data_IF_746784581721
#
_entry.id   IF_746784581721
#
_cell.length_a   1.000
_cell.length_b   1.000
_cell.length_c   1.000
_cell.angle_alpha   90.00
_cell.angle_beta   90.00
_cell.angle_gamma   90.00
#
_symmetry.space_group_name_H-M   'P 1'
#
loop_
_entity.id
_entity.type
_entity.pdbx_description
1 polymer ?
#
# COMPACT_ATOMS: atom_id res chain seq x y z
N UNK A 1 5.93 -22.35 4.20
CA UNK A 1 6.50 -21.81 3.27
C UNK A 1 5.80 -21.50 1.86
N UNK A 2 5.19 -19.89 2.07
CA UNK A 2 4.70 -19.66 0.63
C UNK A 2 5.82 -18.27 0.79
N UNK A 3 5.89 -18.00 -0.41
CA UNK A 3 6.92 -16.56 -0.51
C UNK A 3 5.94 -15.46 -0.09
N UNK A 4 5.86 -14.49 0.68
CA UNK A 4 5.70 -13.38 1.04
C UNK A 4 5.38 -12.62 -0.49
N UNK A 5 4.05 -11.97 -0.36
CA UNK A 5 3.56 -11.54 -1.92
C UNK A 5 4.14 -10.43 -2.41
N UNK A 6 5.19 -9.34 -1.70
CA UNK A 6 5.15 -8.38 -1.61
C UNK A 6 6.23 -7.92 -3.30
N UNK A 7 7.05 -8.94 -3.42
CA UNK A 7 7.80 -8.73 -4.65
C UNK A 7 6.96 -8.34 -6.37
N UNK A 8 5.25 -8.68 -6.52
CA UNK A 8 5.09 -7.91 -7.78
C UNK A 8 4.66 -6.44 -7.60
N UNK A 9 4.50 -6.00 -6.52
CA UNK A 9 4.29 -4.48 -6.50
C UNK A 9 4.85 -3.45 -7.30
N UNK A 10 6.00 -3.71 -7.11
CA UNK A 10 7.80 -2.89 -7.93
C UNK A 10 7.31 -2.47 -8.89
N UNK A 11 6.72 -3.41 -9.87
CA UNK A 11 6.24 -3.68 -11.07
C UNK A 11 4.44 -3.00 -11.35
N UNK A 12 3.78 -2.75 -10.76
CA UNK A 12 2.78 -2.12 -10.18
C UNK A 12 2.32 -0.95 -10.88
N UNK A 13 3.58 0.34 -10.66
CA UNK A 13 3.68 1.41 -10.69
C UNK A 13 2.90 1.53 -12.30
N UNK A 14 1.41 1.71 -12.65
CA UNK A 14 0.70 2.16 -13.48
C UNK A 14 0.63 3.27 -13.18
N UNK A 15 1.41 4.38 -13.51
CA UNK A 15 1.05 5.73 -13.50
C UNK A 15 1.48 6.45 -14.74
N UNK A 16 -0.07 7.56 -15.15
CA UNK A 16 0.04 7.93 -16.09
C UNK A 16 1.09 8.94 -16.95
N UNK A 17 0.75 9.73 -17.71
CA UNK A 17 2.30 9.97 -18.88
C UNK A 17 2.88 11.30 -18.06
N UNK A 18 4.05 10.85 -18.03
CA UNK A 18 5.00 11.61 -17.42
C UNK A 18 5.95 12.36 -18.79
N UNK A 19 5.58 13.46 -18.59
CA UNK A 19 6.67 14.69 -19.24
C UNK A 19 6.44 16.31 -18.16
N UNK A 20 7.81 16.30 -17.66
CA UNK A 20 8.67 17.50 -17.25
C UNK A 20 8.39 17.86 -15.83
N UNK A 21 9.22 16.53 -15.39
CA UNK A 21 10.03 16.56 -13.78
C UNK A 21 11.33 17.18 -14.21
N UNK A 22 11.87 18.25 -13.93
CA UNK A 22 13.31 19.40 -13.56
C UNK A 22 13.98 18.36 -12.69
N UNK A 23 15.26 18.41 -12.23
CA UNK A 23 16.03 17.34 -11.62
C UNK A 23 15.95 17.42 -9.93
N UNK A 24 16.29 16.48 -9.32
CA UNK A 24 16.90 16.45 -8.05
C UNK A 24 16.26 16.66 -6.81
N UNK A 25 15.68 15.89 -6.27
CA UNK A 25 15.82 15.76 -4.35
C UNK A 25 14.83 14.83 -4.14
N UNK A 26 14.08 13.67 -4.83
CA UNK A 26 13.09 12.69 -4.49
C UNK A 26 13.33 11.58 -3.97
N UNK A 27 14.26 11.42 -2.94
CA UNK A 27 14.37 10.34 -1.67
C UNK A 27 14.05 10.87 -0.37
N UNK A 28 14.63 11.68 0.01
CA UNK A 28 14.51 12.60 1.08
C UNK A 28 14.06 13.27 1.65
N UNK A 29 13.91 14.54 0.10
CA UNK A 29 12.77 15.13 0.85
C UNK A 29 11.18 14.21 1.04
N UNK A 30 11.04 13.60 -0.22
CA UNK A 30 9.70 12.83 0.29
C UNK A 30 9.66 12.03 1.00
N UNK A 31 10.51 11.59 1.99
CA UNK A 31 10.59 11.06 3.05
C UNK A 31 10.45 12.34 4.20
N UNK A 32 10.84 13.25 3.88
CA UNK A 32 10.84 14.36 4.87
C UNK A 32 9.19 14.97 4.67
N UNK A 33 8.53 14.88 3.33
CA UNK A 33 7.48 15.69 3.16
C UNK A 33 6.00 14.20 3.64
N UNK A 34 6.73 12.94 3.79
CA UNK A 34 5.96 11.62 4.46
C UNK A 34 5.24 11.82 5.99
N UNK A 35 5.69 12.36 6.50
CA UNK A 35 5.20 12.67 7.99
C UNK A 35 5.52 14.01 8.62
N UNK A 36 5.05 14.85 7.44
CA UNK A 36 4.94 16.07 8.31
C UNK A 36 2.98 16.74 8.88
N UNK A 37 2.95 17.65 10.14
CA UNK A 37 2.05 18.07 10.49
C UNK A 37 0.74 18.13 9.77
N UNK A 38 1.27 18.66 8.15
CA UNK A 38 0.68 18.88 6.85
C UNK A 38 0.14 17.69 6.46
N UNK A 39 0.64 16.70 6.60
CA UNK A 39 0.23 15.57 6.14
C UNK A 39 -0.42 14.51 6.73
N UNK A 40 -0.81 14.71 8.11
CA UNK A 40 -1.41 14.44 9.42
C UNK A 40 -2.69 14.79 8.92
N UNK A 41 -2.64 16.46 8.85
CA UNK A 41 -4.04 17.15 8.74
C UNK A 41 -4.42 16.85 7.81
N UNK A 42 -4.13 16.74 6.48
CA UNK A 42 -4.51 16.18 5.13
C UNK A 42 -5.23 14.94 5.05
N UNK A 43 -4.34 13.53 5.97
CA UNK A 43 -4.93 12.11 6.11
C UNK A 43 -5.90 12.25 6.96
N UNK A 44 -6.35 13.08 8.04
CA UNK A 44 -7.16 12.93 8.52
C UNK A 44 -8.74 13.27 8.14
N UNK A 45 -8.34 14.59 7.50
CA UNK A 45 -9.22 15.09 6.70
C UNK A 45 -10.02 14.31 5.46
N UNK A 46 -9.21 13.33 4.90
CA UNK A 46 -9.52 11.99 3.77
C UNK A 46 -10.40 11.01 4.45
N UNK A 47 -9.56 10.69 5.99
CA UNK A 47 -10.06 9.59 6.62
C UNK A 47 -11.17 10.07 7.58
N UNK A 48 -11.64 11.21 7.73
CA UNK A 48 -13.24 11.77 8.19
C UNK A 48 -13.86 11.61 6.97
N UNK A 49 -13.91 12.26 5.66
CA UNK A 49 -14.64 11.49 4.44
C UNK A 49 -14.93 10.19 4.62
N UNK A 50 -13.99 9.49 4.48
CA UNK A 50 -13.89 8.13 4.56
C UNK A 50 -14.46 7.04 5.39
N UNK A 51 -14.33 7.46 6.67
CA UNK A 51 -15.32 7.32 8.20
C UNK A 51 -16.69 7.84 7.95
N UNK A 52 -17.26 8.52 7.13
CA UNK A 52 -18.20 9.55 7.45
C UNK A 52 -19.27 8.66 7.85
N UNK A 53 -19.81 7.42 7.04
CA UNK A 53 -21.20 6.20 7.27
C UNK A 53 -20.50 5.40 8.64
N UNK A 54 -21.33 5.09 9.23
CA UNK A 54 -21.52 4.59 10.55
C UNK A 54 -21.36 3.18 9.74
N UNK A 55 -21.97 2.57 8.42
CA UNK A 55 -21.50 1.44 7.99
C UNK A 55 -20.20 1.30 7.55
N UNK A 56 -19.44 2.32 6.92
CA UNK A 56 -18.09 1.87 7.16
C UNK A 56 -17.18 1.77 7.78
N UNK A 57 -17.52 2.48 9.22
CA UNK A 57 -16.78 2.28 10.10
C UNK A 57 -17.17 0.71 11.03
N UNK A 58 -18.94 0.26 10.99
CA UNK A 58 -18.71 -1.29 11.25
C UNK A 58 -17.83 -2.14 10.39
N UNK A 59 -18.12 -1.64 8.91
CA UNK A 59 -17.56 -3.19 8.18
C UNK A 59 -15.52 -2.94 8.74
N UNK A 60 -14.70 -1.84 9.21
CA UNK A 60 -14.05 -1.39 9.01
C UNK A 60 -12.89 -2.45 10.80
N UNK A 61 -14.32 -2.25 11.54
CA UNK A 61 -14.38 -2.70 13.08
C UNK A 61 -14.08 -4.36 12.40
N UNK A 62 -15.18 -4.90 11.47
CA UNK A 62 -15.29 -6.32 11.23
C UNK A 62 -14.31 -6.57 10.53
N UNK A 63 -13.12 -6.24 9.80
CA UNK A 63 -12.20 -6.35 9.05
C UNK A 63 -10.93 -6.02 10.36
N UNK A 64 -10.98 -5.66 11.22
CA UNK A 64 -9.85 -5.73 12.50
C UNK A 64 -10.06 -6.53 13.04
N UNK A 65 -11.40 -7.53 13.31
CA UNK A 65 -11.74 -8.37 14.36
C UNK A 65 -11.34 -9.31 13.86
N UNK A 66 -11.68 -9.40 12.42
CA UNK A 66 -10.96 -10.83 11.24
C UNK A 66 -9.50 -10.70 10.76
N UNK A 67 -8.76 -9.44 11.24
CA UNK A 67 -7.18 -9.57 11.17
C UNK A 67 -6.64 -10.02 12.50
N UNK A 68 -7.20 -9.38 13.48
CA UNK A 68 -6.84 -10.31 14.98
C UNK A 68 -7.26 -11.67 15.03
N UNK A 69 -8.35 -12.25 14.39
CA UNK A 69 -8.75 -13.90 14.36
C UNK A 69 -7.58 -14.97 13.49
N UNK A 70 -7.45 -14.00 12.37
CA UNK A 70 -6.57 -14.27 11.87
C UNK A 70 -4.99 -14.70 12.15
N UNK A 71 -4.23 -13.40 13.15
CA UNK A 71 -3.34 -13.88 13.83
C UNK A 71 -3.42 -14.88 14.58
N UNK A 72 -4.45 -15.04 15.40
CA UNK A 72 -4.36 -15.60 16.44
C UNK A 72 -4.31 -17.61 15.94
N UNK A 73 -4.97 -18.01 14.57
CA UNK A 73 -5.38 -19.10 14.10
C UNK A 73 -4.03 -19.36 13.51
N UNK A 74 -3.17 -17.89 12.83
CA UNK A 74 -1.56 -18.45 12.33
C UNK A 74 -0.69 -18.84 13.11
N UNK A 75 -1.00 -18.77 15.01
CA UNK A 75 -0.29 -18.99 15.39
C UNK A 75 -0.53 -20.29 15.98
N UNK A 76 -1.64 -20.90 16.20
CA UNK A 76 -2.09 -22.10 16.09
C UNK A 76 -1.51 -23.22 15.17
N UNK A 77 -1.59 -22.60 13.67
CA UNK A 77 -0.81 -23.35 13.13
C UNK A 77 0.47 -23.48 12.97
N UNK A 78 1.20 -22.84 13.19
CA UNK A 78 2.38 -22.67 13.75
C UNK A 78 3.06 -23.80 14.99
N UNK A 79 2.24 -23.86 15.78
CA UNK A 79 2.60 -24.83 16.85
C UNK A 79 1.90 -26.02 16.75
N UNK A 80 1.25 -26.64 15.69
CA UNK A 80 0.88 -27.65 14.63
C UNK A 80 2.04 -28.31 14.84
N UNK A 81 3.23 -27.44 13.86
CA UNK A 81 4.19 -28.42 13.52
C UNK A 81 5.37 -29.34 15.02
N UNK A 82 5.31 -28.50 15.98
CA UNK A 82 5.99 -28.91 17.20
C UNK A 82 5.15 -30.15 17.19
N UNK A 83 3.80 -30.08 17.33
CA UNK A 83 3.11 -31.03 18.06
C UNK A 83 2.80 -32.71 17.54
N UNK A 84 3.29 -32.30 16.18
CA UNK A 84 3.82 -33.51 15.29
C UNK A 84 5.03 -34.22 15.77
N UNK A 85 6.06 -33.28 15.86
CA UNK A 85 6.82 -33.86 16.34
C UNK A 85 6.92 -34.63 17.55
N UNK A 86 6.61 -34.29 18.27
CA UNK A 86 6.01 -34.91 19.76
C UNK A 86 5.70 -36.32 19.54
N UNK A 87 4.44 -35.99 18.92
CA UNK A 87 3.36 -37.15 18.61
C UNK A 87 4.12 -38.31 17.97
N UNK A 88 5.15 -38.04 16.15
CA UNK A 88 6.02 -39.10 16.54
C UNK A 88 7.09 -39.51 16.99
N UNK A 89 7.66 -38.65 17.84
CA UNK A 89 8.43 -39.19 18.61
C UNK A 89 8.22 -40.23 19.37
N UNK A 90 6.92 -39.64 20.38
CA UNK A 90 6.55 -40.93 21.39
C UNK A 90 5.64 -42.06 20.66
N UNK A 91 5.48 -42.03 19.15
CA UNK A 91 4.95 -43.05 18.32
C UNK A 91 3.53 -43.30 18.74
N UNK A 92 3.15 -42.50 19.32
CA UNK A 92 1.43 -42.14 19.60
C UNK A 92 0.21 -42.55 18.34
N UNK A 93 -0.05 -43.48 17.81
CA UNK A 93 -1.02 -43.42 16.75
C UNK A 93 -2.38 -42.69 17.09
N UNK A 94 -3.33 -43.05 18.20
CA UNK A 94 -4.03 -42.32 18.54
C UNK A 94 -4.30 -40.78 18.50
N UNK A 95 -2.75 -40.32 18.93
CA UNK A 95 -2.39 -38.83 19.11
C UNK A 95 -2.17 -38.39 17.69
N UNK A 96 -1.71 -39.21 16.93
CA UNK A 96 -1.27 -38.75 15.81
C UNK A 96 -2.86 -38.81 14.29
N UNK A 97 -4.05 -39.64 15.05
CA UNK A 97 -5.15 -39.67 14.11
C UNK A 97 -5.89 -38.20 14.62
N UNK A 98 -5.98 -37.89 15.88
CA UNK A 98 -6.56 -36.94 16.78
C UNK A 98 -5.74 -35.54 16.50
N UNK A 99 -4.72 -35.27 16.45
CA UNK A 99 -4.09 -34.00 16.02
C UNK A 99 -4.02 -33.92 14.59
N UNK A 100 -4.41 -35.03 13.85
CA UNK A 100 -4.73 -35.00 12.12
C UNK A 100 -6.00 -34.24 11.71
N UNK A 101 -6.87 -34.50 12.83
CA UNK A 101 -7.96 -34.38 12.36
C UNK A 101 -8.35 -32.73 13.01
N UNK A 102 -7.39 -32.03 13.81
CA UNK A 102 -7.51 -31.32 14.27
C UNK A 102 -7.05 -30.04 13.65
N UNK A 103 -5.60 -30.49 12.85
CA UNK A 103 -5.28 -29.70 11.87
C UNK A 103 -6.13 -29.31 10.49
N UNK A 104 -7.35 -30.59 9.74
CA UNK A 104 -7.60 -30.44 9.02
C UNK A 104 -8.85 -29.57 8.62
N UNK A 105 -9.32 -29.23 11.13
CA UNK A 105 -10.23 -28.35 10.96
C UNK A 105 -9.51 -27.26 10.99
N UNK A 106 -8.49 -27.59 11.43
CA UNK A 106 -7.84 -25.81 11.22
C UNK A 106 -7.39 -25.11 9.99
N UNK A 107 -6.98 -25.95 9.11
CA UNK A 107 -7.23 -25.41 7.97
C UNK A 107 -8.03 -25.03 7.03
N UNK A 108 -9.58 -25.23 7.25
CA UNK A 108 -10.39 -24.93 6.76
C UNK A 108 -10.77 -23.57 7.44
N UNK A 109 -10.61 -23.46 8.79
CA UNK A 109 -10.58 -22.16 9.07
C UNK A 109 -9.91 -21.24 9.00
N UNK A 110 -8.42 -21.47 8.78
CA UNK A 110 -7.25 -20.49 7.92
C UNK A 110 -8.07 -20.26 6.70
N UNK A 111 -8.53 -21.06 5.83
CA UNK A 111 -8.92 -20.91 4.25
C UNK A 111 -10.33 -19.65 4.34
N UNK A 112 -11.08 -20.17 5.62
CA UNK A 112 -12.22 -19.77 5.52
C UNK A 112 -12.17 -18.06 6.39
N UNK A 113 -11.39 -17.78 7.20
CA UNK A 113 -11.05 -16.71 7.89
C UNK A 113 -10.08 -15.81 7.09
N UNK A 114 -9.26 -16.02 6.14
CA UNK A 114 -8.44 -15.04 5.36
C UNK A 114 -9.28 -15.22 4.09
N UNK A 115 -9.76 -15.96 3.52
CA UNK A 115 -11.24 -15.24 2.65
C UNK A 115 -11.75 -14.67 3.03
N UNK A 116 -12.48 -14.46 4.04
CA UNK A 116 -13.53 -13.68 4.82
C UNK A 116 -12.98 -12.29 4.61
N UNK A 117 -11.31 -11.93 5.45
CA UNK A 117 -10.81 -10.81 5.36
C UNK A 117 -10.55 -10.37 4.35
N UNK A 118 -10.24 -10.85 2.88
CA UNK A 118 -9.89 -10.82 1.89
C UNK A 118 -10.96 -9.78 1.03
N UNK A 119 -12.54 -10.57 1.39
CA UNK A 119 -13.54 -10.06 0.79
C UNK A 119 -13.97 -9.03 1.32
N UNK A 120 -13.77 -8.51 2.45
CA UNK A 120 -14.27 -7.57 3.41
C UNK A 120 -12.99 -5.89 3.31
N UNK A 121 -12.24 -6.77 3.33
CA UNK A 121 -11.04 -5.51 2.86
C UNK A 121 -11.16 -4.93 1.20
N UNK A 122 -11.46 -6.11 0.28
CA UNK A 122 -12.02 -5.53 -1.23
C UNK A 122 -13.28 -4.05 -1.12
N UNK A 123 -14.40 -4.88 -0.18
CA UNK A 123 -15.72 -3.95 0.36
C UNK A 123 -15.33 -2.96 0.83
N UNK A 124 -14.46 -2.77 2.20
CA UNK A 124 -14.31 -1.53 2.41
C UNK A 124 -13.50 -0.88 1.35
N UNK A 125 -12.74 -1.03 0.39
CA UNK A 125 -12.20 -0.42 -0.47
C UNK A 125 -12.98 0.02 -1.43
N UNK A 126 -14.12 -0.93 -2.08
CA UNK A 126 -15.06 -0.19 -2.52
C UNK A 126 -16.09 1.31 -2.23
N UNK A 127 -16.50 0.62 -0.84
CA UNK A 127 -17.12 1.66 -0.67
C UNK A 127 -16.20 3.04 -0.32
N UNK A 128 -14.83 3.02 0.67
CA UNK A 128 -14.09 4.11 0.73
C UNK A 128 -13.57 4.96 -0.84
N UNK A 129 -13.49 4.04 -1.74
CA UNK A 129 -13.47 4.84 -3.06
C UNK A 129 -14.96 5.19 -3.50
N UNK A 130 -15.78 5.27 -3.26
CA UNK A 130 -17.22 4.76 -3.73
C UNK A 130 -17.68 6.90 -2.69
N UNK A 131 -17.21 6.75 -1.79
CA UNK A 131 -17.52 7.88 -0.38
C UNK A 131 -16.49 9.16 -0.90
N UNK A 132 -15.04 8.64 -1.61
CA UNK A 132 -14.02 10.19 -1.70
C UNK A 132 -14.44 10.31 -2.80
N UNK A 133 -14.46 9.42 -4.57
CA UNK A 133 -14.83 9.88 -5.73
C UNK A 133 -15.68 10.45 -5.47
N UNK A 134 -17.38 10.39 -5.24
CA UNK A 134 -18.13 10.89 -5.01
C UNK A 134 -18.31 12.83 -4.69
N UNK A 135 -17.49 12.95 -3.33
CA UNK A 135 -17.40 13.77 -2.65
C UNK A 135 -16.09 14.69 -3.54
N UNK A 136 -14.99 14.36 -4.23
CA UNK A 136 -14.78 14.63 -5.28
C UNK A 136 -15.63 15.32 -6.56
N UNK A 137 -16.39 14.77 -6.59
CA UNK A 137 -16.93 15.00 -8.08
C UNK A 137 -17.85 15.53 -7.65
N UNK A 138 -18.83 15.70 -7.06
CA UNK A 138 -19.23 16.80 -6.40
C UNK A 138 -18.92 18.02 -6.44
N UNK A 139 -17.64 18.12 -6.17
CA UNK A 139 -16.82 19.53 -6.49
C UNK A 139 -16.04 20.42 -7.65
N UNK A 140 -16.07 18.89 -8.41
CA UNK A 140 -15.70 19.36 -9.35
C UNK A 140 -16.62 19.54 -10.40
N UNK A 141 -17.49 19.12 -10.50
CA UNK A 141 -18.70 19.55 -11.41
C UNK A 141 -19.03 20.89 -10.57
N UNK A 142 -19.22 20.99 -9.52
CA UNK A 142 -19.84 22.44 -8.98
C UNK A 142 -19.11 23.25 -10.02
N UNK A 143 -20.27 24.63 -10.25
CA UNK A 143 -19.64 26.25 -10.34
C UNK A 143 -18.49 25.88 -11.60
N UNK A 144 -18.56 25.33 -12.51
CA UNK A 144 -17.46 25.22 -13.36
C UNK A 144 -16.18 25.00 -13.16
N UNK A 145 -15.94 24.47 -11.90
CA UNK A 145 -14.46 24.22 -11.13
C UNK A 145 -13.92 23.36 -11.98
N UNK A 146 -14.28 22.05 -12.85
CA UNK A 146 -13.74 21.51 -13.54
C UNK A 146 -12.56 22.38 -14.63
N UNK A 147 -13.78 23.47 -15.34
CA UNK A 147 -13.07 24.35 -16.41
C UNK A 147 -12.03 24.81 -15.79
N UNK A 148 -12.00 25.70 -14.71
CA UNK A 148 -10.77 26.78 -14.41
C UNK A 148 -9.71 25.74 -13.91
N UNK A 149 -9.74 24.60 -13.05
CA UNK A 149 -8.72 23.63 -13.15
C UNK A 149 -8.00 23.21 -14.28
N UNK A 150 -8.55 23.14 -15.46
CA UNK A 150 -8.15 22.23 -16.49
C UNK A 150 -7.79 23.55 -17.23
N UNK A 151 -7.89 24.20 -17.65
CA UNK A 151 -7.92 25.43 -18.71
C UNK A 151 -7.17 27.05 -18.14
N UNK A 152 -7.87 27.43 -16.76
CA UNK A 152 -7.47 28.32 -15.76
C UNK A 152 -6.33 28.64 -15.41
N UNK A 153 -6.33 27.60 -14.02
CA UNK A 153 -5.01 27.26 -13.01
C UNK A 153 -4.13 26.38 -14.11
N UNK A 154 -2.70 26.38 -13.61
CA UNK A 154 -1.87 25.37 -14.26
C UNK A 154 -0.70 24.65 -13.14
N UNK A 155 -1.51 24.97 -12.00
CA UNK A 155 -1.04 24.33 -10.64
C UNK A 155 -1.59 22.93 -10.21
N UNK A 156 -2.46 22.42 -11.21
CA UNK A 156 -2.99 20.95 -10.70
C UNK A 156 -2.59 20.06 -11.78
N UNK A 157 -1.58 19.09 -12.04
CA UNK A 157 -1.14 18.56 -13.60
C UNK A 157 -2.53 17.16 -13.10
N UNK A 158 -2.85 16.44 -14.02
CA UNK A 158 -3.90 15.49 -14.21
C UNK A 158 -5.33 15.21 -13.36
N UNK A 159 -5.64 16.37 -13.30
CA UNK A 159 -7.25 15.97 -12.27
C UNK A 159 -7.86 15.08 -12.42
N UNK A 160 -8.51 14.65 -13.69
CA UNK A 160 -9.05 13.07 -14.03
C UNK A 160 -7.93 12.11 -13.55
N UNK A 161 -6.56 11.95 -13.36
CA UNK A 161 -5.63 10.47 -12.76
C UNK A 161 -6.12 10.79 -11.62
N UNK A 162 -5.73 11.88 -10.84
CA UNK A 162 -5.94 12.07 -9.37
C UNK A 162 -7.43 11.88 -8.87
N UNK A 163 -8.88 12.21 -9.54
CA UNK A 163 -9.76 11.70 -8.83
C UNK A 163 -9.99 10.03 -9.45
N UNK A 164 -9.38 9.81 -10.46
CA UNK A 164 -10.04 7.71 -10.59
C UNK A 164 -8.90 7.25 -9.95
N UNK A 165 -7.71 6.89 -10.41
CA UNK A 165 -6.53 6.11 -10.16
C UNK A 165 -6.21 6.84 -8.81
N UNK A 166 -5.83 7.83 -8.13
CA UNK A 166 -4.90 7.83 -7.07
C UNK A 166 -5.90 7.43 -6.16
N UNK A 167 -6.84 8.14 -6.40
CA UNK A 167 -8.33 7.57 -4.84
C UNK A 167 -8.31 5.90 -4.98
N UNK A 168 -8.29 5.27 -5.96
CA UNK A 168 -8.52 3.98 -5.95
C UNK A 168 -7.25 3.35 -5.42
N UNK A 169 -6.07 3.25 -6.12
CA UNK A 169 -4.62 3.43 -4.72
C UNK A 169 -4.68 3.60 -3.75
N UNK A 170 -5.09 4.50 -3.48
CA UNK A 170 -5.19 4.71 -1.98
C UNK A 170 -5.97 4.06 -1.29
N UNK A 171 -6.95 4.07 -1.50
CA UNK A 171 -8.03 3.06 -0.78
C UNK A 171 -7.56 1.34 -0.77
N UNK A 172 -6.99 0.96 -1.72
CA UNK A 172 -6.87 -0.25 -2.01
C UNK A 172 -5.33 -0.19 -0.50
N UNK A 173 -4.61 0.32 -0.81
CA UNK A 173 -3.27 0.19 -0.20
C UNK A 173 -3.64 0.48 1.57
N UNK A 174 -4.18 1.38 1.58
CA UNK A 174 -4.69 2.09 2.93
C UNK A 174 -5.61 0.77 4.20
N UNK A 175 -6.05 -0.09 3.41
CA UNK A 175 -7.26 -1.22 3.65
C UNK A 175 -6.62 -2.34 4.13
N UNK A 176 -5.35 -2.52 3.11
CA UNK A 176 -4.13 -3.57 3.46
C UNK A 176 -3.24 -3.11 4.34
N UNK A 177 -3.04 -1.48 4.50
CA UNK A 177 -2.03 -1.23 5.36
C UNK A 177 -2.63 -1.07 6.85
N UNK A 178 -3.81 -0.37 7.20
CA UNK A 178 -4.38 0.19 8.63
C UNK A 178 -4.04 -1.19 9.41
N UNK A 179 -5.06 -2.73 9.02
CA UNK A 179 -5.60 -3.21 10.09
C UNK A 179 -3.74 -3.84 10.51
N UNK A 180 -3.16 -3.99 9.71
CA UNK A 180 -1.39 -4.60 9.38
C UNK A 180 -0.47 -3.73 10.89
N UNK A 181 -0.68 -2.67 10.46
CA UNK A 181 -0.35 -1.65 10.93
C UNK A 181 -0.88 -1.65 12.61
N UNK A 182 -1.65 -1.59 12.82
CA UNK A 182 -2.19 -1.81 14.27
C UNK A 182 -1.86 -3.27 15.11
N UNK A 183 -1.48 -4.10 14.44
CA UNK A 183 -1.32 -5.41 14.68
C UNK A 183 -0.27 -5.84 15.31
N UNK A 184 0.85 -4.91 14.21
CA UNK A 184 2.05 -5.09 14.12
C UNK A 184 2.74 -5.04 15.56
N UNK A 185 2.66 -4.15 16.09
CA UNK A 185 3.35 -3.95 17.58
C UNK A 185 2.92 -4.93 18.36
N UNK A 186 1.90 -5.66 18.62
CA UNK A 186 1.03 -6.63 19.22
C UNK A 186 2.08 -8.50 19.19
N UNK A 187 1.88 -8.00 17.87
CA UNK A 187 2.36 -9.40 17.32
C UNK A 187 3.92 -9.49 17.40
N UNK A 188 4.83 -8.13 17.36
CA UNK A 188 6.08 -8.05 17.69
C UNK A 188 6.54 -8.13 19.01
N UNK A 189 5.42 -7.67 20.20
CA UNK A 189 5.51 -7.63 21.38
C UNK A 189 5.62 -9.57 21.88
N UNK A 190 4.49 -10.07 21.45
CA UNK A 190 4.01 -11.28 21.99
C UNK A 190 5.35 -12.08 21.67
N UNK A 191 5.60 -12.28 20.25
CA UNK A 191 6.53 -12.48 19.86
C UNK A 191 8.11 -12.98 19.91
N UNK A 192 8.78 -11.97 20.88
CA UNK A 192 9.44 -10.99 21.57
C UNK A 192 9.68 -11.57 22.66
N UNK A 193 8.19 -11.62 23.37
CA UNK A 193 8.00 -12.17 24.66
C UNK A 193 7.99 -14.23 24.86
N UNK A 194 7.51 -14.42 23.49
CA UNK A 194 7.65 -15.71 23.26
C UNK A 194 9.34 -15.98 23.41
N UNK A 195 10.14 -15.46 22.01
CA UNK A 195 11.25 -15.66 22.05
C UNK A 195 12.67 -16.24 23.58
N UNK A 196 12.07 -14.71 24.32
CA UNK A 196 12.54 -14.25 25.55
C UNK A 196 12.45 -15.54 25.98
N UNK A 197 11.50 -16.22 26.51
CA UNK A 197 10.92 -17.35 27.44
C UNK A 197 11.63 -19.11 26.76
N UNK A 198 11.83 -18.77 25.58
CA UNK A 198 12.55 -20.34 25.29
C UNK A 198 13.98 -19.80 24.81
N UNK A 199 14.82 -19.15 24.40
CA UNK A 199 16.32 -18.80 24.51
C UNK A 199 16.95 -17.88 24.99
N UNK A 200 16.11 -16.99 26.55
CA UNK A 200 16.37 -16.14 26.76
C UNK A 200 16.44 -14.98 26.19
N UNK A 201 17.77 -13.72 26.71
CA UNK A 201 17.43 -12.40 26.18
C UNK A 201 18.41 -12.81 24.96
N UNK A 202 19.15 -13.93 24.76
CA UNK A 202 20.31 -14.27 23.59
C UNK A 202 18.93 -14.05 22.27
N UNK A 203 17.69 -14.50 22.52
CA UNK A 203 16.71 -15.12 21.29
C UNK A 203 15.91 -13.66 20.79
N UNK A 204 15.57 -12.90 21.78
CA UNK A 204 14.71 -11.38 20.59
C UNK A 204 16.18 -10.67 20.12
N UNK A 205 17.19 -10.76 21.14
CA UNK A 205 18.58 -9.45 20.82
C UNK A 205 19.31 -10.32 19.52
N UNK A 206 19.15 -11.50 19.09
CA UNK A 206 20.00 -12.16 17.77
C UNK A 206 18.69 -11.52 16.23
N UNK A 207 17.24 -11.57 16.76
CA UNK A 207 16.91 -11.52 15.95
C UNK A 207 16.53 -10.02 15.36
N UNK A 208 16.58 -9.29 16.54
CA UNK A 208 16.89 -7.44 15.78
C UNK A 208 18.04 -7.33 15.54
N UNK A 209 18.98 -7.74 15.96
CA UNK A 209 20.35 -7.24 15.14
C UNK A 209 20.37 -8.17 13.76
N UNK A 210 19.51 -9.10 13.88
CA UNK A 210 19.66 -9.65 12.34
C UNK A 210 18.24 -8.69 11.24
N UNK A 211 17.51 -8.20 12.16
CA UNK A 211 16.30 -7.08 11.57
C UNK A 211 17.46 -5.86 10.82
N UNK A 212 17.69 -5.61 11.97
CA UNK A 212 18.70 -4.24 11.48
C UNK A 212 19.95 -4.57 10.36
N UNK A 213 20.47 -5.56 10.27
CA UNK A 213 21.67 -5.71 9.70
C UNK A 213 20.66 -5.76 8.04
N UNK A 214 19.70 -7.08 8.15
CA UNK A 214 18.71 -7.42 6.76
C UNK A 214 17.92 -5.87 6.24
N UNK A 215 17.51 -4.86 6.73
CA UNK A 215 17.15 -4.02 6.86
C UNK A 215 18.06 -3.19 6.07
N UNK A 216 19.50 -2.62 6.91
CA UNK A 216 20.23 -1.72 6.44
C UNK A 216 21.17 -2.49 5.09
N UNK A 217 21.04 -3.98 4.86
CA UNK A 217 21.44 -4.35 3.41
C UNK A 217 21.00 -4.07 2.63
N UNK A 218 19.25 -3.86 2.98
CA UNK A 218 18.19 -4.05 1.80
C UNK A 218 17.84 -2.64 1.28
N UNK A 219 18.18 -1.40 2.52
CA UNK A 219 17.87 -0.06 2.17
C UNK A 219 19.59 0.56 1.09
N UNK A 220 20.58 -0.49 1.25
CA UNK A 220 21.24 0.14 0.56
C UNK A 220 20.98 -0.41 -1.32
N UNK A 221 20.97 -1.93 -1.16
CA UNK A 221 20.68 -2.07 -2.06
C UNK A 221 19.64 -1.17 -3.20
N UNK A 222 18.46 -0.93 -2.64
CA UNK A 222 17.02 -0.50 -2.89
C UNK A 222 17.48 1.09 -3.41
N UNK A 223 18.41 2.07 -2.65
CA UNK A 223 18.64 3.12 -2.79
C UNK A 223 19.49 3.31 -4.43
N UNK A 224 19.93 1.80 -4.93
CA UNK A 224 20.94 2.19 -6.07
C UNK A 224 19.77 1.45 -7.00
N UNK A 225 18.55 1.40 -7.02
CA UNK A 225 17.61 0.93 -8.09
C UNK A 225 16.78 2.12 -7.97
N UNK A 226 16.37 2.29 -7.12
CA UNK A 226 15.15 3.66 -7.55
C UNK A 226 15.48 4.59 -8.88
N UNK A 227 16.66 5.30 -8.83
CA UNK A 227 17.15 6.27 -9.80
C UNK A 227 16.87 5.64 -11.36
N UNK A 228 17.03 4.15 -11.59
CA UNK A 228 16.83 3.99 -12.81
C UNK A 228 14.70 2.73 -13.20
N UNK A 229 14.37 2.85 -11.93
CA UNK A 229 13.00 2.95 -12.12
C UNK A 229 12.52 4.29 -12.41
N UNK A 230 12.67 5.34 -12.00
CA UNK A 230 11.98 6.55 -12.05
C UNK A 230 12.23 7.14 -13.94
N UNK A 231 13.72 6.86 -14.73
CA UNK A 231 14.21 6.84 -15.99
C UNK A 231 12.81 5.63 -16.54
N UNK A 232 13.28 4.43 -16.26
CA UNK A 232 12.46 3.58 -16.87
C UNK A 232 10.75 4.02 -16.65
N UNK A 233 9.99 4.69 -16.09
CA UNK A 233 8.89 5.46 -15.87
C UNK A 233 8.66 6.45 -17.03
N UNK A 234 10.09 7.63 -16.55
CA UNK A 234 9.71 8.61 -17.76
C UNK A 234 9.98 8.34 -19.43
N UNK A 235 10.73 7.29 -19.84
CA UNK A 235 10.96 6.42 -20.51
C UNK A 235 9.08 6.11 -21.33
N UNK A 236 9.01 5.30 -20.83
CA UNK A 236 7.23 4.59 -20.79
C UNK A 236 6.04 5.69 -20.79
N UNK A 237 6.72 6.91 -20.36
CA UNK A 237 5.95 7.85 -20.29
C UNK A 237 5.93 8.89 -21.43
N UNK A 238 7.28 8.99 -22.34
CA UNK A 238 7.64 9.15 -23.99
C UNK A 238 6.89 8.25 -24.78
N UNK A 239 6.86 7.70 -24.54
CA UNK A 239 6.52 6.21 -25.47
C UNK A 239 4.98 6.28 -25.61
N UNK A 240 4.20 6.29 -24.20
CA UNK A 240 3.19 6.66 -24.46
C UNK A 240 2.60 7.47 -24.84
N UNK A 241 3.36 9.12 -24.40
CA UNK A 241 2.81 10.22 -25.18
C UNK A 241 3.14 10.34 -26.88
N UNK A 242 4.13 9.50 -27.24
CA UNK A 242 4.47 9.67 -28.41
C UNK A 242 2.93 8.82 -29.35
N UNK A 243 2.30 7.65 -28.87
CA UNK A 243 1.13 7.12 -29.39
C UNK A 243 0.12 7.78 -28.97
N UNK A 244 0.02 8.46 -28.20
CA UNK A 244 -0.93 9.42 -28.15
C UNK A 244 -1.31 10.32 -29.30
N UNK A 245 0.45 11.03 -29.61
CA UNK A 245 0.39 12.26 -30.26
C UNK A 245 0.00 11.39 -31.64
N UNK A 246 0.07 10.79 -32.26
CA UNK A 246 -0.07 9.44 -33.41
C UNK A 246 -1.55 9.38 -33.38
N UNK A 247 -2.27 8.88 -32.02
CA UNK A 247 -3.96 8.56 -32.38
C UNK A 247 -4.49 10.45 -32.52
N UNK A 248 -4.37 11.73 -31.66
CA UNK A 248 -4.07 12.46 -31.53
C UNK A 248 -4.43 13.39 -33.66
N UNK A 249 -3.21 12.96 -34.14
CA UNK A 249 -2.99 13.47 -35.36
C UNK A 249 -3.37 12.50 -36.26
N UNK A 250 -3.91 11.48 -36.33
CA UNK A 250 -4.17 10.34 -37.10
C UNK A 250 -4.79 10.39 -38.48
N UNK A 251 -5.40 11.77 -38.88
CA UNK A 251 -5.66 12.21 -40.21
C UNK A 251 -4.83 12.59 -40.65
N UNK A 252 -3.74 13.34 -39.98
CA UNK A 252 -2.47 14.11 -41.09
C UNK A 252 -1.78 13.37 -41.03
N UNK A 253 -1.43 12.05 -40.13
CA UNK A 253 0.07 11.07 -41.00
C UNK A 253 -1.14 10.45 -42.20
N UNK A 254 -2.12 10.17 -42.19
CA UNK A 254 -2.64 8.97 -43.44
C UNK A 254 -3.01 9.98 -44.19
N UNK A 255 -3.48 11.51 -44.65
CA UNK A 255 -3.15 12.31 -45.16
C UNK A 255 -1.79 12.64 -45.77
N UNK A 256 -0.74 12.41 -45.36
CA UNK A 256 0.26 13.13 -45.80
C UNK A 256 1.18 11.62 -45.92
N UNK A 257 0.89 10.18 -46.03
CA UNK A 257 1.21 9.16 -45.93
C UNK A 257 2.63 9.31 -45.02
N UNK A 258 2.31 9.50 -44.05
CA UNK A 258 3.46 9.90 -43.02
C UNK A 258 3.45 8.68 -41.84
N UNK A 259 3.28 7.12 -42.10
CA UNK A 259 3.73 5.99 -41.23
C UNK A 259 4.56 5.81 -40.96
N UNK A 260 5.77 6.04 -42.34
CA UNK A 260 6.62 5.39 -41.72
C UNK A 260 7.74 5.94 -41.33
N UNK A 261 7.49 7.51 -41.54
CA UNK A 261 8.47 8.62 -40.42
C UNK A 261 8.07 8.40 -38.83
N UNK A 262 6.12 8.83 -38.81
CA UNK A 262 6.10 7.59 -37.23
C UNK A 262 6.60 6.80 -36.94
N UNK A 263 6.96 5.67 -37.56
CA UNK A 263 7.15 4.68 -37.05
C UNK A 263 8.71 4.43 -36.42
N UNK A 264 9.45 4.72 -37.17
CA UNK A 264 10.79 5.37 -36.97
C UNK A 264 11.10 6.08 -35.69
N UNK A 265 10.20 7.20 -36.01
CA UNK A 265 10.44 8.02 -34.62
C UNK A 265 9.43 7.17 -33.40
N UNK A 266 8.58 6.13 -33.73
CA UNK A 266 7.72 5.55 -32.60
C UNK A 266 9.07 4.16 -31.92
N UNK A 267 9.81 3.41 -33.03
CA UNK A 267 10.92 2.57 -32.69
C UNK A 267 11.82 3.39 -31.86
N UNK A 268 12.66 4.44 -32.35
CA UNK A 268 12.95 5.64 -31.64
C UNK A 268 13.07 5.58 -29.63
N UNK A 269 11.86 5.62 -29.37
CA UNK A 269 11.41 5.45 -28.20
C UNK A 269 11.10 4.30 -27.73
N UNK A 270 10.84 3.23 -28.43
CA UNK A 270 10.72 2.20 -27.96
C UNK A 270 12.46 1.31 -27.49
N UNK A 271 13.50 2.06 -28.41
CA UNK A 271 14.39 1.04 -28.04
C UNK A 271 14.96 2.25 -26.76
N UNK A 272 14.71 3.34 -26.78
CA UNK A 272 15.19 4.19 -25.44
C UNK A 272 14.59 3.61 -23.73
N UNK A 273 13.22 2.86 -24.22
CA UNK A 273 11.88 2.63 -22.79
C UNK A 273 13.13 0.74 -22.80
N UNK A 274 13.33 0.60 -24.08
CA UNK A 274 14.03 -1.02 -23.84
C UNK A 274 15.48 -1.09 -22.64
N UNK A 275 16.16 -0.90 -23.40
CA UNK A 275 17.51 -0.17 -22.95
C UNK A 275 16.96 0.55 -21.33
N UNK A 276 16.27 1.30 -20.64
CA UNK A 276 15.76 1.43 -19.20
C UNK A 276 15.83 0.43 -18.60
N UNK A 277 14.68 -0.12 -19.61
CA UNK A 277 14.39 -1.59 -18.46
C UNK A 277 15.19 -2.57 -18.65
N UNK A 278 15.86 -2.87 -19.29
CA UNK A 278 16.82 -3.54 -19.14
C UNK A 278 18.22 -3.21 -18.03
N UNK A 279 18.57 -1.94 -18.27
CA UNK A 279 19.03 -1.34 -17.20
C UNK A 279 18.58 -1.24 -15.74
N UNK A 280 17.25 -1.63 -15.25
CA UNK A 280 16.58 -2.26 -14.16
C UNK A 280 16.61 -3.41 -13.37
N UNK A 281 16.52 -4.31 -15.13
CA UNK A 281 16.70 -5.93 -14.32
C UNK A 281 18.11 -6.16 -13.95
N UNK A 282 19.19 -5.43 -14.90
CA UNK A 282 20.23 -5.94 -14.30
C UNK A 282 20.99 -5.09 -13.10
N UNK A 283 20.23 -4.29 -12.35
CA UNK A 283 20.10 -3.67 -10.59
C UNK A 283 19.28 -4.19 -9.59
N UNK A 284 18.47 -4.42 -10.44
CA UNK A 284 17.57 -5.80 -9.86
C UNK A 284 18.23 -7.49 -8.83
N UNK A 285 19.03 -7.66 -10.34
CA UNK A 285 19.39 -8.19 -10.14
C UNK A 285 20.07 -8.78 -8.47
N UNK A 286 21.39 -7.61 -8.03
CA UNK A 286 21.76 -7.68 -7.06
C UNK A 286 21.12 -7.83 -5.51
N UNK A 287 20.14 -6.83 -6.01
CA UNK A 287 18.99 -6.55 -4.83
C UNK A 287 18.36 -7.91 -4.54
N UNK A 288 17.58 -8.40 -5.65
CA UNK A 288 16.89 -9.56 -5.14
C UNK A 288 17.87 -10.82 -4.71
N UNK A 289 19.19 -10.85 -5.10
CA UNK A 289 19.99 -11.73 -4.64
C UNK A 289 20.46 -11.83 -3.13
N UNK A 290 20.73 -10.16 -2.80
CA UNK A 290 20.86 -9.84 -1.41
C UNK A 290 19.35 -9.96 -0.34
N UNK A 291 18.27 -9.75 -1.05
CA UNK A 291 16.77 -10.18 0.11
C UNK A 291 16.48 -11.87 0.06
N UNK A 292 16.94 -12.63 -1.73
CA UNK A 292 16.68 -13.70 -0.80
C UNK A 292 17.59 -14.22 -0.13
N UNK A 293 18.67 -14.20 0.05
CA UNK A 293 20.41 -14.71 0.55
C UNK A 293 19.42 -14.30 2.37
N UNK A 294 19.28 -12.90 2.63
CA UNK A 294 18.49 -12.55 3.80
C UNK A 294 17.64 -13.56 4.18
N UNK A 295 16.31 -13.78 3.41
CA UNK A 295 15.16 -14.81 3.55
C UNK A 295 16.01 -15.99 4.16
N UNK A 296 16.77 -16.41 3.41
CA UNK A 296 16.71 -18.00 3.82
C UNK A 296 18.18 -18.31 5.14
N UNK A 297 18.83 -16.77 4.96
CA UNK A 297 19.22 -16.51 6.37
C UNK A 297 19.06 -16.23 7.36
N UNK A 298 18.02 -16.07 7.70
CA UNK A 298 16.76 -15.87 8.48
C UNK A 298 16.57 -17.48 9.01
N UNK A 299 16.40 -18.64 8.54
CA UNK A 299 15.99 -19.52 8.65
C UNK A 299 17.03 -20.64 9.07
N UNK A 300 18.10 -20.14 9.01
CA UNK A 300 19.34 -20.60 9.50
C UNK A 300 19.47 -20.06 11.10
N UNK A 301 19.39 -18.96 11.59
CA UNK A 301 19.77 -18.25 12.30
C UNK A 301 18.43 -18.50 13.14
N UNK A 302 17.58 -18.70 12.96
CA UNK A 302 16.67 -19.62 14.03
C UNK A 302 16.72 -20.70 14.85
N UNK A 303 17.48 -21.69 14.03
CA UNK A 303 18.35 -22.51 14.53
C UNK A 303 19.93 -21.84 15.44
N UNK A 304 19.96 -21.33 15.14
CA UNK A 304 21.60 -20.65 15.61
C UNK A 304 21.35 -20.33 17.49
N UNK A 305 19.69 -19.59 17.17
CA UNK A 305 19.47 -19.09 18.69
C UNK A 305 19.07 -20.25 19.76
N UNK A 306 18.51 -20.80 19.30
CA UNK A 306 17.81 -22.63 20.01
C UNK A 306 19.31 -23.50 20.37
N UNK A 307 20.94 -22.94 19.36
CA UNK A 307 21.72 -23.80 19.69
C UNK A 307 22.67 -23.51 21.23
N UNK A 308 22.71 -22.66 21.42
CA UNK A 308 22.65 -22.14 22.65
C UNK A 308 22.73 -22.59 24.00
N UNK A 309 21.43 -22.50 24.51
CA UNK A 309 20.73 -23.11 25.63
C UNK A 309 20.96 -24.87 25.41
N UNK A 310 20.55 -25.21 24.23
CA UNK A 310 20.81 -26.61 24.25
C UNK A 310 22.01 -26.87 24.24
N UNK A 311 23.23 -26.56 23.28
CA UNK A 311 24.46 -27.06 23.93
C UNK A 311 24.72 -26.32 25.70
N UNK A 312 24.25 -25.75 26.40
CA UNK A 312 25.10 -25.13 27.40
C UNK A 312 24.03 -26.39 28.81
N UNK A 313 23.30 -27.18 28.29
CA UNK A 313 22.61 -28.33 28.88
C UNK A 313 21.54 -28.04 29.21
N UNK A 314 20.49 -27.01 29.29
CA UNK A 314 19.71 -26.40 29.61
C UNK A 314 17.99 -27.12 29.50
N UNK A 315 18.08 -28.03 28.64
CA UNK A 315 17.94 -28.84 28.01
C UNK A 315 17.57 -30.73 28.37
N UNK A 316 18.96 -30.86 29.35
CA UNK A 316 19.14 -32.38 29.30
C UNK A 316 18.23 -32.75 29.90
N UNK A 317 16.96 -32.64 30.85
CA UNK A 317 16.16 -33.22 31.76
C UNK A 317 14.74 -33.77 30.49
N UNK A 318 14.64 -33.38 29.54
CA UNK A 318 13.24 -33.58 28.78
C UNK A 318 13.46 -34.15 27.75
N UNK A 319 12.60 -35.20 27.57
CA UNK A 319 12.52 -36.37 26.82
C UNK A 319 12.69 -36.40 25.17
N UNK A 320 13.54 -36.82 24.54
CA UNK A 320 14.07 -36.55 23.27
C UNK A 320 12.85 -35.71 21.98
N UNK A 321 11.64 -36.45 22.23
CA UNK A 321 10.32 -36.21 21.70
C UNK A 321 10.09 -34.75 22.31
N UNK A 322 9.88 -34.55 23.26
CA UNK A 322 9.49 -33.24 23.69
C UNK A 322 10.40 -32.11 23.43
N UNK A 323 11.97 -32.50 23.28
CA UNK A 323 12.82 -31.57 22.44
C UNK A 323 13.16 -31.05 21.50
N UNK A 324 12.47 -32.25 20.71
CA UNK A 324 12.23 -32.12 19.23
C UNK A 324 11.50 -30.72 18.84
N UNK A 325 9.63 -30.92 19.98
CA UNK A 325 8.80 -30.04 19.73
C UNK A 325 9.16 -29.01 20.13
N UNK A 326 9.59 -29.02 21.10
CA UNK A 326 10.32 -27.40 21.75
C UNK A 326 10.98 -26.85 20.82
N UNK A 327 12.40 -27.32 19.94
CA UNK A 327 12.91 -26.47 18.88
C UNK A 327 11.98 -26.51 17.68
N UNK A 328 11.26 -26.77 17.09
CA UNK A 328 9.93 -26.47 16.48
C UNK A 328 9.49 -25.64 16.74
N UNK A 329 8.99 -25.14 17.99
CA UNK A 329 8.30 -24.14 18.45
C UNK A 329 9.10 -22.96 18.61
N UNK A 330 10.26 -23.01 18.74
CA UNK A 330 11.25 -21.93 18.51
C UNK A 330 11.39 -21.47 17.20
N UNK A 331 11.90 -22.50 16.38
CA UNK A 331 12.36 -22.25 15.18
C UNK A 331 11.14 -21.41 14.64
N UNK A 332 9.81 -21.87 14.48
CA UNK A 332 8.43 -21.26 14.08
C UNK A 332 8.70 -19.40 14.96
N UNK A 333 8.56 -19.55 16.23
CA UNK A 333 8.76 -18.19 16.96
C UNK A 333 9.64 -16.89 16.41
N UNK A 334 10.36 -17.59 16.04
CA UNK A 334 11.96 -16.76 15.58
C UNK A 334 11.72 -16.73 14.16
N UNK A 335 11.39 -17.46 13.37
CA UNK A 335 10.99 -17.03 12.12
C UNK A 335 9.71 -16.34 11.58
N UNK A 336 8.70 -16.35 12.76
CA UNK A 336 7.45 -15.30 12.83
C UNK A 336 7.67 -14.21 13.08
N UNK A 337 8.97 -14.16 14.06
CA UNK A 337 9.25 -12.54 14.45
C UNK A 337 9.66 -11.72 13.16
N UNK A 338 11.15 -12.77 12.58
CA UNK A 338 11.85 -12.53 11.59
C UNK A 338 10.86 -11.93 10.31
N UNK A 339 9.67 -12.48 9.98
CA UNK A 339 8.73 -12.15 9.49
C UNK A 339 7.96 -10.91 9.32
N UNK A 340 7.70 -10.58 10.76
CA UNK A 340 7.23 -9.62 11.53
C UNK A 340 8.02 -8.10 11.13
N UNK A 341 8.95 -8.60 11.37
CA UNK A 341 10.25 -7.78 11.01
C UNK A 341 9.89 -7.18 9.51
N UNK A 342 10.24 -8.43 9.08
CA UNK A 342 9.84 -7.65 7.31
C UNK A 342 8.59 -7.11 6.59
N UNK A 343 7.92 -7.72 7.13
CA UNK A 343 6.49 -7.05 7.02
C UNK A 343 6.67 -5.67 7.37
N UNK A 344 7.33 -4.96 8.59
CA UNK A 344 7.39 -3.63 8.73
C UNK A 344 7.83 -3.03 7.42
N UNK A 345 8.86 -4.03 6.88
CA UNK A 345 9.57 -2.88 5.54
C UNK A 345 8.79 -2.57 4.55
N UNK A 346 8.08 -3.67 4.40
CA UNK A 346 6.66 -3.81 3.47
C UNK A 346 5.89 -2.69 3.67
N UNK A 347 5.36 -2.56 5.11
CA UNK A 347 4.42 -1.02 5.02
C UNK A 347 5.19 -0.02 4.31
N UNK A 348 6.33 0.24 5.19
CA UNK A 348 7.24 1.52 4.92
C UNK A 348 7.13 1.73 2.95
N UNK A 349 7.04 0.85 2.25
CA UNK A 349 6.38 1.26 1.04
C UNK A 349 5.02 1.45 0.98
N UNK A 350 4.47 0.99 1.32
CA UNK A 350 3.21 1.09 1.74
C UNK A 350 3.00 2.65 2.22
N UNK A 351 3.41 3.47 2.95
CA UNK A 351 2.71 3.99 3.80
C UNK A 351 3.25 5.32 2.91
N UNK A 352 4.75 5.09 2.06
CA UNK A 352 4.87 6.24 1.22
C UNK A 352 4.20 6.65 0.59
N UNK A 353 3.32 5.08 -0.18
CA UNK A 353 2.34 5.40 -1.45
C UNK A 353 1.00 5.88 -0.82
N UNK A 354 0.23 5.84 0.36
CA UNK A 354 -0.79 6.62 1.22
C UNK A 354 -0.33 7.66 0.75
N UNK A 355 0.99 8.36 1.64
CA UNK A 355 1.45 9.47 1.65
C UNK A 355 1.41 10.58 0.28
N UNK A 356 2.14 9.93 -0.77
CA UNK A 356 1.87 10.50 -2.06
C UNK A 356 1.16 10.82 -2.74
N UNK A 357 -0.48 9.32 -2.52
CA UNK A 357 -1.52 9.68 -3.09
C UNK A 357 -2.65 10.90 -2.20
N UNK A 358 -2.52 10.98 -0.38
CA UNK A 358 -3.26 11.66 -0.23
C UNK A 358 -2.80 13.13 -0.18
N UNK A 359 -1.39 13.67 -0.51
CA UNK A 359 -0.88 14.62 -0.59
C UNK A 359 -1.90 14.83 -2.50
N UNK A 360 -1.26 14.60 -3.29
CA UNK A 360 -1.68 15.07 -4.55
C UNK A 360 -3.38 14.75 -4.45
N UNK A 361 -4.27 13.98 -3.82
CA UNK A 361 -5.66 14.40 -3.72
C UNK A 361 -5.69 15.50 -2.65
N UNK A 362 -5.61 15.63 -1.70
CA UNK A 362 -5.53 16.85 -0.86
C UNK A 362 -5.37 18.03 -1.59
N UNK A 363 -4.35 18.10 -2.45
CA UNK A 363 -4.11 19.55 -2.76
C UNK A 363 -5.36 19.55 -3.92
N UNK A 364 -5.81 18.59 -4.55
CA UNK A 364 -6.75 18.74 -5.41
C UNK A 364 -8.14 19.35 -4.87
N UNK A 365 -8.28 18.37 -3.49
CA UNK A 365 -9.84 18.65 -2.74
C UNK A 365 -9.49 20.32 -2.34
N UNK A 366 -8.35 20.76 -1.66
CA UNK A 366 -8.19 22.08 -1.34
C UNK A 366 -8.64 22.94 -2.29
N UNK A 367 -7.97 22.70 -3.46
CA UNK A 367 -8.08 23.91 -4.47
C UNK A 367 -9.57 24.02 -4.99
N UNK A 368 -10.07 22.77 -5.09
CA UNK A 368 -11.60 22.48 -5.60
C UNK A 368 -12.49 23.55 -4.77
N UNK A 369 -12.30 23.36 -3.27
CA UNK A 369 -12.75 24.07 -2.27
C UNK A 369 -12.84 25.67 -2.39
N UNK A 370 -11.42 25.95 -2.43
CA UNK A 370 -11.06 27.74 -2.58
C UNK A 370 -11.40 28.31 -3.73
N UNK A 371 -11.63 27.03 -5.24
CA UNK A 371 -12.73 27.85 -6.41
C UNK A 371 -13.91 28.05 -6.08
N UNK A 372 -14.58 27.11 -5.41
CA UNK A 372 -15.91 27.53 -4.79
C UNK A 372 -16.43 28.55 -4.10
N UNK A 373 -15.60 28.49 -2.94
CA UNK A 373 -15.54 29.88 -1.67
C UNK A 373 -14.92 30.98 -2.65
N UNK A 374 -14.54 31.29 -3.31
CA UNK A 374 -14.54 32.45 -4.36
C UNK A 374 -15.80 32.83 -5.33
N UNK A 375 -16.15 31.60 -5.59
CA UNK A 375 -17.57 31.56 -6.02
C UNK A 375 -18.80 32.35 -5.06
N UNK A 376 -19.24 31.29 -4.14
CA UNK A 376 -20.06 32.02 -3.31
C UNK A 376 -19.52 33.96 -2.50
N UNK A 377 -18.20 34.03 -2.27
CA UNK A 377 -18.27 35.44 -2.15
C UNK A 377 -18.25 36.63 -3.13
N UNK A 378 -18.30 35.82 -4.53
CA UNK A 378 -18.57 37.07 -5.79
C UNK A 378 -20.09 36.99 -5.86
N UNK A 379 -20.63 35.79 -5.88
CA UNK A 379 -22.50 35.65 -5.94
C UNK A 379 -22.93 36.78 -4.83
N UNK A 380 -22.19 36.45 -3.84
CA UNK A 380 -22.84 37.25 -2.42
C UNK A 380 -22.61 39.08 -2.90
N UNK A 381 -21.46 39.09 -3.42
CA UNK A 381 -21.28 40.76 -3.73
C UNK A 381 -22.37 41.06 -4.68
N UNK A 382 -22.43 40.44 -6.00
CA UNK A 382 -23.77 40.76 -6.83
C UNK A 382 -24.81 40.83 -6.39
N UNK A 383 -25.19 39.76 -5.68
CA UNK A 383 -26.89 40.07 -4.41
C UNK A 383 -26.86 41.28 -3.88
N UNK A 384 -25.53 42.10 -3.26
CA UNK A 384 -25.55 43.18 -2.70
C UNK A 384 -25.46 44.21 -3.05
N UNK A 385 -24.70 44.08 -4.55
CA UNK A 385 -25.12 45.04 -5.86
C UNK A 385 -26.20 45.11 -6.55
N UNK A 386 -27.51 44.64 -6.34
CA UNK A 386 -28.52 44.66 -6.62
C UNK A 386 -29.25 45.44 -5.74
N UNK A 387 -29.80 46.80 -5.92
CA UNK A 387 -31.04 47.36 -4.86
C UNK A 387 -32.33 46.82 -5.30
N UNK A 388 -33.25 46.74 -4.49
CA UNK A 388 -34.72 46.62 -4.70
C UNK A 388 -34.98 47.70 -5.50
N UNK A 389 -35.13 47.50 -6.80
CA UNK A 389 -35.85 47.61 -7.60
C UNK A 389 -37.32 46.85 -8.01
N UNK A 390 -38.42 47.84 -7.35
CA UNK A 390 -39.70 48.50 -7.91
C UNK A 390 -40.87 46.87 -7.64
N UNK A 391 -41.24 47.68 -6.48
CA UNK A 391 -42.70 47.27 -6.17
C UNK A 391 -43.53 48.64 -6.09
N UNK A 392 -43.36 49.40 -6.74
CA UNK A 392 -44.36 50.91 -6.87
C UNK A 392 -44.59 50.85 -8.33
N UNK A 393 -45.18 50.46 -9.21
CA UNK A 393 -45.60 50.73 -10.05
C UNK A 393 -46.91 49.83 -11.50
N UNK A 394 -47.53 50.90 -11.12
CA UNK A 394 -49.25 50.23 -12.15
C UNK A 394 -50.17 49.45 -11.71
N UNK A 395 -50.90 49.73 -11.24
CA UNK A 395 -52.46 49.99 -10.63
C UNK A 395 -53.17 50.58 -11.15
N UNK A 396 -53.29 51.44 -12.27
CA UNK A 396 -54.38 52.28 -12.16
C UNK A 396 -54.56 52.76 -14.13
N UNK A 397 -55.78 52.53 -14.01
CA UNK A 397 -56.64 53.21 -15.44
C UNK A 397 -56.94 52.22 -16.79
N UNK A 398 -58.21 51.55 -16.39
CA UNK A 398 -58.60 51.20 -17.46
C UNK A 398 -59.83 51.05 -16.79
N UNK A 399 -60.76 52.50 -17.04
CA UNK A 399 -62.51 52.65 -17.10
C UNK A 399 -62.78 53.25 -18.31
N UNK A 400 -63.87 53.18 -19.18
CA UNK A 400 -64.85 53.44 -19.99
C UNK A 400 -64.16 54.30 -21.24
N UNK A 401 -64.03 53.67 -22.24
CA UNK A 401 -65.37 53.72 -23.25
C UNK A 401 -64.92 52.82 -24.46
#
# INVERSE_FOLDING_TARGET
>A
MSAPPTYQRIASINMGPARNVEPSESSAEMERLALDCLFLRRFRRLSAIVLSNTGAVLVMLVLLVLSVTYEVIVYQVGLTTAQYYVVLGKKDWWGFVNHTAFCLVLIAMVACVKSCKRYVSSTVTVQWRQLLTKRLQELYFSRKVHYRINVVETGIDNPDQRITQDVDRLCQVLCDIVPTLLISPFTIGYYSYQSFNVAGFIGPLAVFIYFIFSTALSKLLITRVVPRVYELEKQEGRFRYKHAQVRANSEAVAFLDGEFAELDSTENHLVALVKAQQCVYNRQLPLNLGVYFTDYAGSILSFLIIAVPLFSGAYDDISTADLSGLISKNTFVSMYLISCFSNLVDLSSGISTVAGNTHRISVLLERMEAINEEGDITDEMQSKKRPDDGSDADDGIVSNL
#
